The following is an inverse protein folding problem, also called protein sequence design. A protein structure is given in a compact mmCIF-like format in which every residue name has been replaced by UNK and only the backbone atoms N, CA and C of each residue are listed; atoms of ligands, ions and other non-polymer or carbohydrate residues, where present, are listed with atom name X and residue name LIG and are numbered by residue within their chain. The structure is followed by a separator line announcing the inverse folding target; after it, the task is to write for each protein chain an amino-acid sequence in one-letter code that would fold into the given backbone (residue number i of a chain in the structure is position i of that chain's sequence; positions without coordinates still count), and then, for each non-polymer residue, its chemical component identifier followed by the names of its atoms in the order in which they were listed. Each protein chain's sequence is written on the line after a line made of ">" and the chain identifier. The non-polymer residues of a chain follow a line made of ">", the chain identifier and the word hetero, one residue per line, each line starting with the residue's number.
data_IF_911679026373
#
_entry.id   IF_911679026373
#
_cell.length_a   1.000
_cell.length_b   1.000
_cell.length_c   1.000
_cell.angle_alpha   90.00
_cell.angle_beta   90.00
_cell.angle_gamma   90.00
#
_symmetry.space_group_name_H-M   'P 1'
#
loop_
_entity.id
_entity.type
_entity.pdbx_description
1 polymer ?
#
# COMPACT_ATOMS: atom_id res chain seq x y z
N UNK A 1 -3.40 1.22 23.56
CA UNK A 1 -4.01 0.99 22.73
C UNK A 1 -4.12 -0.10 21.86
N UNK A 2 -5.83 -1.08 22.22
CA UNK A 2 -5.79 -2.42 21.40
C UNK A 2 -6.13 -1.88 19.93
N UNK A 3 -5.19 -3.17 19.47
CA UNK A 3 -5.91 -3.23 17.75
C UNK A 3 -5.74 -4.27 17.20
N UNK A 4 -6.78 -4.80 16.52
CA UNK A 4 -7.32 -6.32 15.99
C UNK A 4 -6.20 -7.06 14.85
N UNK A 5 -5.38 -8.05 15.44
CA UNK A 5 -4.44 -8.35 14.59
C UNK A 5 -4.97 -8.74 13.45
N UNK A 6 -5.89 -8.87 13.10
CA UNK A 6 -6.32 -8.95 11.49
C UNK A 6 -6.77 -7.63 11.08
N UNK A 7 -6.94 -6.77 11.51
CA UNK A 7 -6.54 -5.18 10.95
C UNK A 7 -5.01 -4.91 10.53
N UNK A 8 -3.82 -5.43 11.07
CA UNK A 8 -2.25 -5.23 10.64
C UNK A 8 -2.59 -5.59 9.77
N UNK A 9 -2.63 -6.77 9.57
CA UNK A 9 -2.81 -8.39 8.39
C UNK A 9 -3.86 -7.43 7.32
N UNK A 10 -4.55 -6.74 7.39
CA UNK A 10 -5.09 -6.08 6.23
C UNK A 10 -4.16 -4.74 6.22
N UNK A 11 -3.63 -4.57 6.81
CA UNK A 11 -2.74 -3.32 6.66
C UNK A 11 -1.72 -3.53 5.60
N UNK A 12 -0.83 -4.48 6.37
CA UNK A 12 0.58 -5.25 5.57
C UNK A 12 0.08 -5.07 4.06
N UNK A 13 -1.10 -6.34 3.77
CA UNK A 13 -1.88 -6.35 2.28
C UNK A 13 -1.87 -5.34 1.41
N UNK A 14 -2.61 -4.18 2.29
CA UNK A 14 -3.05 -2.97 1.25
C UNK A 14 -1.52 -1.94 1.26
N UNK A 15 -0.91 -2.53 2.15
CA UNK A 15 0.54 -1.34 1.90
C UNK A 15 1.22 -2.06 0.75
N UNK A 16 1.19 -3.21 0.90
CA UNK A 16 2.07 -4.44 -0.24
C UNK A 16 1.29 -3.73 -1.84
N UNK A 17 -0.36 -4.02 -1.69
CA UNK A 17 -0.75 -3.49 -2.98
C UNK A 17 -0.12 -2.07 -3.58
N UNK A 18 -0.37 -0.39 -2.70
CA UNK A 18 -0.27 0.94 -2.94
C UNK A 18 1.44 0.38 -3.27
N UNK A 19 2.61 -0.19 -2.98
CA UNK A 19 3.36 -0.30 -3.07
C UNK A 19 4.00 -0.56 -4.93
N UNK A 20 3.16 -1.64 -5.20
CA UNK A 20 3.12 -1.70 -6.28
C UNK A 20 2.58 -1.02 -7.33
N UNK A 21 1.21 -0.84 -6.73
CA UNK A 21 0.49 0.35 -7.57
C UNK A 21 0.88 1.67 -7.97
N UNK A 22 2.30 2.34 -6.87
CA UNK A 22 2.94 3.09 -6.95
C UNK A 22 4.03 3.07 -8.30
N UNK A 23 4.87 1.95 -8.07
CA UNK A 23 5.67 1.46 -8.87
C UNK A 23 4.90 1.71 -10.61
N UNK A 24 3.93 0.97 -10.66
CA UNK A 24 2.95 0.97 -11.82
C UNK A 24 2.88 1.92 -12.58
N UNK A 25 2.79 3.44 -11.64
CA UNK A 25 2.48 4.79 -11.85
C UNK A 25 3.81 5.69 -12.28
N UNK A 26 5.03 4.86 -11.89
CA UNK A 26 6.08 5.44 -12.71
C UNK A 26 6.92 4.59 -13.67
N UNK A 27 6.56 3.15 -13.40
CA UNK A 27 6.84 2.24 -15.01
C UNK A 27 6.26 2.94 -16.06
N UNK A 28 4.35 2.94 -15.99
CA UNK A 28 4.24 3.23 -17.00
C UNK A 28 4.45 4.39 -17.66
N UNK A 29 5.15 5.16 -17.36
CA UNK A 29 5.49 6.48 -18.13
C UNK A 29 6.71 6.46 -18.64
N UNK A 30 7.86 4.99 -17.83
CA UNK A 30 9.22 4.72 -18.57
C UNK A 30 9.16 3.47 -19.49
N UNK A 31 7.92 2.50 -19.68
CA UNK A 31 8.34 1.28 -20.82
C UNK A 31 7.26 1.41 -21.17
N UNK A 32 7.50 1.23 -22.70
CA UNK A 32 6.85 0.93 -23.96
C UNK A 32 5.26 -0.33 -23.16
N UNK A 33 4.02 0.74 -23.55
CA UNK A 33 2.87 -0.49 -22.80
C UNK A 33 3.00 -1.53 -23.89
N UNK A 34 2.88 -2.93 -23.90
CA UNK A 34 2.86 -4.18 -24.28
C UNK A 34 1.93 -5.14 -23.17
N UNK A 35 1.68 -5.71 -24.17
CA UNK A 35 0.52 -6.76 -23.81
C UNK A 35 0.91 -7.55 -22.95
N UNK A 36 1.87 -7.92 -23.16
CA UNK A 36 3.13 -8.70 -21.98
C UNK A 36 2.88 -8.28 -20.08
N UNK A 37 3.77 -6.79 -20.72
CA UNK A 37 3.28 -6.36 -19.11
C UNK A 37 2.19 -6.07 -18.87
N UNK A 38 1.35 -5.71 -18.82
CA UNK A 38 -0.05 -5.32 -18.78
C UNK A 38 -0.55 -6.82 -17.79
N UNK A 39 -0.09 -7.95 -18.35
CA UNK A 39 -0.49 -9.27 -18.26
C UNK A 39 0.37 -9.55 -17.00
N UNK A 40 1.49 -9.58 -17.15
CA UNK A 40 1.94 -9.76 -15.70
C UNK A 40 1.88 -8.80 -14.68
N UNK A 41 1.94 -7.24 -15.28
CA UNK A 41 1.08 -6.79 -14.04
C UNK A 41 -0.13 -6.67 -13.17
N UNK A 42 -0.83 -7.12 -14.04
CA UNK A 42 -2.47 -7.11 -13.32
C UNK A 42 -2.78 -8.55 -12.82
N UNK A 43 -1.50 -9.75 -13.14
CA UNK A 43 -1.40 -10.84 -12.57
C UNK A 43 -1.11 -10.81 -10.81
N UNK A 44 0.36 -9.89 -11.00
CA UNK A 44 0.72 -9.41 -9.42
C UNK A 44 -0.18 -8.76 -8.63
N UNK A 45 -0.59 -7.84 -8.95
CA UNK A 45 -1.89 -7.00 -8.66
C UNK A 45 -2.53 -8.23 -7.68
N UNK A 46 -3.35 -8.82 -9.14
CA UNK A 46 -4.54 -9.79 -8.54
C UNK A 46 -3.99 -10.84 -7.01
N UNK A 47 -2.52 -11.30 -7.29
CA UNK A 47 -2.22 -12.08 -6.89
C UNK A 47 -1.95 -11.28 -5.21
N UNK A 48 -1.28 -10.22 -5.23
CA UNK A 48 -1.28 -9.59 -3.85
C UNK A 48 -2.65 -9.58 -3.41
N UNK A 49 -3.94 -8.84 -3.91
CA UNK A 49 -5.20 -8.66 -3.44
C UNK A 49 -5.89 -9.74 -2.85
N UNK A 50 -5.60 -10.92 -3.66
CA UNK A 50 -6.44 -12.28 -3.38
C UNK A 50 -5.49 -13.17 -2.03
N UNK A 51 -3.97 -12.78 -1.86
CA UNK A 51 -3.22 -13.48 -0.99
C UNK A 51 -3.46 -12.45 0.03
N UNK A 52 -3.53 -11.27 0.07
CA UNK A 52 -3.81 -10.44 1.35
C UNK A 52 -5.20 -10.72 2.31
N UNK A 53 -6.30 -10.87 1.34
CA UNK A 53 -7.85 -11.21 1.51
C UNK A 53 -7.78 -12.61 2.36
N UNK A 54 -7.15 -13.75 1.87
CA UNK A 54 -6.80 -15.03 2.20
C UNK A 54 -6.31 -15.16 3.78
N UNK A 55 -5.19 -14.01 3.41
CA UNK A 55 -4.29 -13.67 5.16
C UNK A 55 -5.20 -13.19 5.97
N UNK A 56 -6.14 -12.12 5.59
CA UNK A 56 -6.83 -11.34 6.36
C UNK A 56 -8.22 -12.58 7.05
N UNK A 57 -8.44 -13.47 6.06
CA UNK A 57 -9.60 -14.25 6.25
C UNK A 57 -9.51 -15.45 7.10
N UNK A 58 -7.44 -15.95 7.27
CA UNK A 58 -7.25 -17.16 7.96
C UNK A 58 -6.78 -16.61 9.64
N UNK A 59 -6.76 -14.98 9.90
CA UNK A 59 -5.91 -14.21 11.08
C UNK A 59 -7.52 -14.71 11.99
N UNK A 60 -7.34 -15.09 13.49
CA UNK A 60 -8.22 -15.50 14.29
C UNK A 60 -9.31 -13.79 14.24
N UNK A 61 -10.65 -13.50 14.28
CA UNK A 61 -11.00 -12.22 14.65
C UNK A 61 -11.04 -11.42 16.09
N UNK A 62 -10.74 -12.80 17.16
CA UNK A 62 -10.74 -11.84 18.38
C UNK A 62 -8.93 -11.53 19.36
N UNK A 63 -8.49 -11.69 18.37
CA UNK A 63 -6.71 -11.41 18.37
C UNK A 63 -6.58 -10.00 18.40
N UNK A 64 -5.95 -9.33 19.78
CA UNK A 64 -5.81 -8.09 19.92
C UNK A 64 -4.39 -7.79 19.95
N UNK A 65 -3.58 -7.13 19.66
CA UNK A 65 -2.28 -6.85 19.69
C UNK A 65 -2.10 -5.33 20.81
N UNK A 66 -1.15 -5.09 21.63
CA UNK A 66 -0.67 -3.72 22.00
C UNK A 66 0.10 -3.23 21.33
N UNK A 67 -0.62 -1.70 20.91
CA UNK A 67 -0.19 -0.97 19.89
C UNK A 67 0.06 0.28 20.82
N UNK A 68 1.48 0.91 21.28
CA UNK A 68 1.84 2.13 21.43
C UNK A 68 1.09 3.67 20.25
N UNK A 69 0.92 4.90 21.28
CA UNK A 69 0.39 5.76 20.56
C UNK A 69 1.21 6.28 18.96
N UNK A 70 2.41 5.82 18.61
CA UNK A 70 2.94 6.46 17.83
C UNK A 70 3.29 5.69 16.36
N UNK A 71 3.46 4.30 16.38
CA UNK A 71 2.83 3.59 15.47
C UNK A 71 1.92 3.42 14.64
N UNK A 72 0.64 3.61 15.82
CA UNK A 72 -0.34 4.26 15.31
C UNK A 72 -0.84 5.76 14.42
N UNK A 73 -0.33 6.57 15.17
CA UNK A 73 0.22 7.91 14.27
C UNK A 73 1.15 7.71 12.81
N UNK A 74 1.94 6.87 12.80
CA UNK A 74 2.52 6.79 11.55
C UNK A 74 1.67 6.07 11.05
N UNK A 75 0.83 5.16 10.92
CA UNK A 75 0.04 4.15 10.05
C UNK A 75 -1.02 5.44 9.54
N UNK A 76 -1.60 6.16 10.43
CA UNK A 76 -2.92 7.54 9.91
C UNK A 76 -1.61 8.13 8.40
N UNK A 77 -1.13 8.43 8.84
CA UNK A 77 0.25 9.28 8.02
C UNK A 77 0.41 8.36 6.77
N UNK A 78 0.68 7.59 7.02
CA UNK A 78 0.75 6.30 5.57
C UNK A 78 -0.41 6.59 4.91
N UNK A 79 -1.32 6.01 5.58
CA UNK A 79 -3.08 6.62 4.63
C UNK A 79 -3.32 7.52 4.07
N UNK A 80 -2.62 8.33 4.89
CA UNK A 80 -2.78 9.93 4.51
C UNK A 80 -2.08 10.09 3.26
N UNK A 81 -1.04 9.69 3.65
CA UNK A 81 -0.21 9.88 2.06
C UNK A 81 -0.44 8.96 0.97
N UNK A 82 -0.69 8.06 1.01
CA UNK A 82 -1.45 6.95 0.07
C UNK A 82 -2.68 7.53 -0.26
N UNK A 83 -3.64 8.24 0.50
CA UNK A 83 -5.14 8.87 -0.12
C UNK A 83 -4.37 9.89 -1.46
N UNK A 84 -3.45 11.00 -0.73
CA UNK A 84 -2.98 11.72 -1.20
C UNK A 84 -2.34 11.23 -2.79
N UNK A 85 -1.85 10.27 -2.51
CA UNK A 85 -1.04 10.01 -4.11
C UNK A 85 -2.07 9.63 -5.25
N UNK A 86 -3.18 8.95 -4.58
CA UNK A 86 -4.20 8.48 -5.33
C UNK A 86 -5.23 9.89 -6.06
N UNK A 87 -5.63 10.89 -5.23
CA UNK A 87 -6.06 12.07 -5.42
C UNK A 87 -4.94 12.87 -7.00
N UNK A 88 -3.74 13.04 -6.23
CA UNK A 88 -2.96 13.99 -7.06
C UNK A 88 -2.25 12.69 -8.83
N UNK A 89 -2.83 11.87 -8.68
CA UNK A 89 -2.51 10.95 -9.55
C UNK A 89 -3.84 10.63 -10.42
N UNK A 90 -5.03 10.99 -9.91
CA UNK A 90 -6.16 11.40 -10.59
C UNK A 90 -6.15 13.09 -11.18
N UNK A 91 -6.28 13.65 -10.37
CA UNK A 91 -6.24 14.88 -11.11
C UNK A 91 -4.83 15.08 -11.98
N UNK A 92 -4.01 14.48 -11.92
CA UNK A 92 -2.63 14.42 -13.07
C UNK A 92 -3.28 14.06 -14.24
N UNK A 93 -4.15 13.66 -14.51
CA UNK A 93 -4.53 12.64 -15.59
C UNK A 93 -5.95 14.06 -16.80
N UNK A 94 -6.18 15.42 -15.33
CA UNK A 94 -6.85 16.28 -15.89
C UNK A 94 -6.24 17.76 -16.58
N UNK A 95 -4.87 17.60 -15.99
CA UNK A 95 -3.98 18.19 -16.24
C UNK A 95 -2.85 18.03 -17.68
N UNK A 96 -3.52 17.93 -18.72
CA UNK A 96 -3.19 16.87 -20.34
C UNK A 96 -0.93 17.36 -20.36
N UNK A 97 -1.04 18.24 -20.70
CA UNK A 97 0.45 18.64 -20.94
C UNK A 97 1.66 18.33 -19.69
N UNK A 98 0.91 17.76 -18.10
CA UNK A 98 1.86 17.67 -17.11
C UNK A 98 1.26 16.37 -16.69
N UNK A 99 1.10 15.78 -17.29
CA UNK A 99 0.00 14.12 -16.68
C UNK A 99 0.89 13.36 -16.60
N UNK A 100 2.21 13.26 -17.45
CA UNK A 100 3.23 12.42 -16.92
C UNK A 100 3.74 12.40 -16.00
N UNK A 101 4.35 13.63 -15.67
CA UNK A 101 5.03 14.24 -14.44
C UNK A 101 3.94 13.77 -12.88
N UNK A 102 2.71 14.53 -12.87
CA UNK A 102 1.54 13.71 -12.02
C UNK A 102 1.56 12.91 -11.68
N UNK A 103 1.80 11.68 -12.55
CA UNK A 103 1.77 10.25 -12.51
C UNK A 103 2.95 10.07 -11.66
N UNK A 104 3.77 10.49 -11.63
CA UNK A 104 5.11 10.05 -11.55
C UNK A 104 5.22 9.99 -9.75
N UNK A 105 4.85 11.35 -10.00
CA UNK A 105 4.98 12.08 -8.29
C UNK A 105 3.83 11.15 -7.41
N UNK A 106 3.08 10.96 -8.16
CA UNK A 106 1.47 10.10 -7.35
C UNK A 106 1.72 8.91 -6.45
N UNK A 107 3.07 8.47 -7.80
CA UNK A 107 3.73 7.01 -7.50
C UNK A 107 4.71 7.03 -6.70
N UNK A 108 5.69 8.17 -6.80
CA UNK A 108 6.34 7.96 -5.81
C UNK A 108 6.07 8.22 -4.27
N UNK A 109 5.13 9.23 -4.06
CA UNK A 109 4.16 9.60 -2.70
C UNK A 109 3.59 7.99 -2.52
N UNK A 110 2.81 7.72 -2.98
CA UNK A 110 1.94 6.07 -2.79
C UNK A 110 3.11 4.78 -2.80
N UNK A 111 3.80 5.22 -3.07
CA UNK A 111 5.45 3.49 -2.86
C UNK A 111 5.81 4.29 -1.54
N UNK A 112 6.49 5.55 -1.45
CA UNK A 112 7.02 5.91 -0.02
C UNK A 112 6.14 6.27 0.73
N UNK A 113 4.78 6.51 1.14
CA UNK A 113 4.13 5.95 2.43
C UNK A 113 3.38 4.81 2.52
N UNK A 114 3.28 3.88 1.38
CA UNK A 114 2.80 2.58 1.51
C UNK A 114 4.18 1.92 2.00
N UNK A 115 5.42 2.18 1.98
CA UNK A 115 6.76 1.80 2.71
C UNK A 115 6.90 1.88 3.97
N UNK A 116 6.49 3.12 4.28
CA UNK A 116 6.77 3.41 5.57
C UNK A 116 5.63 2.67 6.37
N UNK A 117 4.13 2.27 6.26
CA UNK A 117 2.79 1.90 6.23
C UNK A 117 3.32 0.50 6.30
N UNK A 118 3.83 -0.17 5.37
CA UNK A 118 4.23 -1.63 5.67
C UNK A 118 5.29 -2.25 6.87
N UNK A 119 6.40 -1.53 7.11
CA UNK A 119 7.50 -1.34 7.68
C UNK A 119 7.00 -1.15 8.86
N UNK A 120 6.05 -0.09 9.54
CA UNK A 120 5.56 0.19 10.67
C UNK A 120 4.52 -1.06 11.00
N UNK A 121 3.49 -1.42 10.19
CA UNK A 121 2.67 -2.60 10.22
C UNK A 121 3.43 -3.72 10.60
N UNK A 122 4.15 -4.30 10.13
CA UNK A 122 5.52 -5.53 10.30
C UNK A 122 6.00 -5.09 11.41
N UNK A 123 6.69 -4.18 12.10
CA UNK A 123 7.12 -4.14 13.39
C UNK A 123 6.58 -4.37 14.25
N UNK A 124 4.96 -3.95 14.20
CA UNK A 124 3.45 -3.82 15.05
C UNK A 124 3.36 -5.60 15.40
N UNK A 125 3.39 -6.29 14.40
CA UNK A 125 3.63 -7.86 14.17
C UNK A 125 4.62 -8.29 14.95
N UNK A 126 5.85 -8.14 14.98
CA UNK A 126 7.16 -8.96 15.21
C UNK A 126 7.20 -8.30 17.14
N UNK A 127 6.79 -7.49 17.39
CA UNK A 127 6.86 -6.63 18.44
C UNK A 127 5.93 -7.67 19.46
N UNK A 128 4.92 -8.26 19.24
CA UNK A 128 3.85 -9.06 19.88
C UNK A 128 4.03 -10.70 19.77
N UNK A 129 5.36 -10.89 18.40
CA UNK A 129 6.04 -12.17 18.93
C UNK A 129 6.88 -12.25 19.87
N UNK A 130 7.47 -11.36 20.20
CA UNK A 130 8.93 -11.15 21.38
C UNK A 130 7.97 -11.06 22.62
N UNK A 131 7.01 -10.94 23.28
CA UNK A 131 6.18 -10.92 24.75
C UNK A 131 5.43 -12.54 24.54
#
# INVERSE_FOLDING_TARGET
>A
MHLLKRSVVFQVALFTFFIFLGARYILKELVSDSLVFQIVEISFLSLIAIGGVIAVMKTKKEEYLIVDRKPMILIRISLYGVALGLVIGLLGNLIGDYSAYFRIIAGAILAIFSLLGLYVSIKIISKDEDI
#
